data_IF_036942565210
#
_entry.id   IF_036942565210
#
_cell.length_a   1.000
_cell.length_b   1.000
_cell.length_c   1.000
_cell.angle_alpha   90.00
_cell.angle_beta   90.00
_cell.angle_gamma   90.00
#
_symmetry.space_group_name_H-M   'P 1'
#
loop_
_entity.id
_entity.type
_entity.pdbx_description
1 polymer ?
#
# COMPACT_ATOMS: atom_id res chain seq x y z
N UNK A 1 -2.97 10.08 -10.32
CA UNK A 1 -2.02 10.23 -9.69
C UNK A 1 -1.54 9.78 -8.58
N UNK A 2 -0.65 10.10 -7.57
CA UNK A 2 -0.06 9.63 -6.02
C UNK A 2 0.68 10.68 -5.31
N UNK A 3 0.18 10.27 -4.36
CA UNK A 3 0.94 11.55 -2.95
C UNK A 3 2.10 11.09 -2.32
N UNK A 4 2.81 11.94 -2.73
CA UNK A 4 4.58 11.45 -1.72
C UNK A 4 4.73 12.43 -0.57
N UNK A 5 5.54 12.19 0.46
CA UNK A 5 6.02 12.89 1.42
C UNK A 5 7.45 13.12 1.04
N UNK A 6 7.84 14.13 1.76
CA UNK A 6 9.68 14.20 1.70
C UNK A 6 10.08 13.40 3.30
N UNK A 7 11.32 12.87 2.56
CA UNK A 7 11.97 11.90 3.60
C UNK A 7 12.16 12.63 4.71
N UNK A 8 11.77 12.21 6.01
CA UNK A 8 12.40 12.77 7.18
C UNK A 8 14.20 12.93 7.51
N UNK A 9 15.04 12.01 6.45
CA UNK A 9 16.24 11.81 6.82
C UNK A 9 16.83 12.71 5.32
N UNK A 10 16.14 13.02 4.29
CA UNK A 10 16.39 13.46 3.52
C UNK A 10 15.53 14.68 2.79
N UNK A 11 15.53 15.77 3.63
CA UNK A 11 13.82 16.72 3.07
C UNK A 11 13.88 16.83 1.78
N UNK A 12 14.93 16.91 0.45
CA UNK A 12 15.20 16.87 -0.93
C UNK A 12 14.54 15.77 -1.69
N UNK A 13 14.12 14.62 -0.76
CA UNK A 13 14.18 13.44 -1.47
C UNK A 13 12.87 12.52 -0.47
N UNK A 14 12.17 12.16 -2.16
CA UNK A 14 10.07 11.86 -1.78
C UNK A 14 10.39 10.09 -1.43
N UNK A 15 9.11 10.07 -0.63
CA UNK A 15 8.81 9.04 -0.21
C UNK A 15 7.32 8.22 -0.61
N UNK A 16 6.70 7.12 -0.63
CA UNK A 16 5.71 6.51 -0.03
C UNK A 16 5.49 6.43 1.06
N UNK A 17 4.32 7.45 1.63
CA UNK A 17 4.63 7.28 3.12
C UNK A 17 3.84 6.08 3.91
N UNK A 18 4.40 5.84 4.80
CA UNK A 18 4.40 4.36 5.66
C UNK A 18 5.36 4.15 6.88
N UNK A 19 5.26 3.39 7.94
CA UNK A 19 5.94 2.97 8.80
C UNK A 19 5.82 1.80 9.65
N UNK A 20 6.08 1.50 10.88
CA UNK A 20 6.26 0.55 11.64
C UNK A 20 4.90 0.06 11.89
N UNK A 21 4.38 -1.07 12.16
CA UNK A 21 3.46 -1.57 12.96
C UNK A 21 3.52 -1.72 14.60
N UNK A 22 2.54 -0.91 14.84
CA UNK A 22 2.42 -1.13 16.25
C UNK A 22 1.79 -2.86 16.43
N UNK A 23 2.55 -3.35 17.94
CA UNK A 23 2.34 -4.29 18.87
C UNK A 23 0.75 -4.16 18.78
N UNK A 24 0.22 -5.85 18.02
CA UNK A 24 -1.07 -5.97 17.93
C UNK A 24 -1.75 -5.40 16.77
N UNK A 25 -1.34 -4.32 16.22
CA UNK A 25 -1.60 -3.47 14.80
C UNK A 25 -1.83 -4.55 14.09
N UNK A 26 -2.92 -4.85 13.31
CA UNK A 26 -3.32 -5.20 11.66
C UNK A 26 -2.94 -4.10 10.67
N UNK A 27 -1.86 -4.80 9.73
CA UNK A 27 -1.01 -4.07 8.73
C UNK A 27 -2.48 -2.68 7.96
N UNK A 28 -3.41 -2.96 8.01
CA UNK A 28 -4.65 -2.16 7.20
C UNK A 28 -4.57 -1.17 7.83
N UNK A 29 -4.32 -1.18 9.47
CA UNK A 29 -4.57 -0.18 10.67
C UNK A 29 -3.08 0.58 10.69
N UNK A 30 -2.07 0.14 10.65
CA UNK A 30 -0.88 0.61 10.71
C UNK A 30 -1.12 1.32 9.26
N UNK A 31 -1.07 0.97 7.98
CA UNK A 31 -1.30 1.88 6.75
C UNK A 31 -2.42 3.04 6.38
N UNK A 32 -3.26 2.98 7.54
CA UNK A 32 -4.14 4.16 7.72
C UNK A 32 -3.74 5.16 8.93
N UNK A 33 -2.72 4.50 9.65
CA UNK A 33 -2.26 5.76 10.66
C UNK A 33 -1.32 6.81 10.06
N UNK A 34 -0.73 5.86 9.11
CA UNK A 34 0.74 6.42 9.02
C UNK A 34 0.30 7.16 7.84
N UNK A 35 -0.75 7.36 6.77
CA UNK A 35 -0.39 8.14 6.12
C UNK A 35 -1.50 9.43 6.30
N UNK A 36 -2.16 8.95 8.03
CA UNK A 36 -2.81 10.27 8.46
C UNK A 36 -1.40 11.24 8.99
N UNK A 37 -0.73 10.57 10.04
CA UNK A 37 0.30 10.89 10.53
C UNK A 37 1.30 11.77 9.66
N UNK A 38 1.73 11.08 8.83
CA UNK A 38 2.75 11.56 7.36
C UNK A 38 2.63 12.43 6.73
N UNK A 39 1.39 12.52 5.95
CA UNK A 39 0.36 13.08 4.73
C UNK A 39 -0.41 13.57 4.87
N UNK A 40 -1.22 13.78 6.34
CA UNK A 40 -2.30 14.65 6.70
C UNK A 40 -3.34 14.40 6.11
N UNK A 41 -3.93 13.32 5.11
CA UNK A 41 -4.91 12.26 4.23
C UNK A 41 -5.75 11.27 4.95
N UNK A 42 -6.93 11.67 4.85
CA UNK A 42 -8.44 10.41 5.41
C UNK A 42 -8.70 9.88 3.86
N UNK A 43 -9.10 8.82 4.06
CA UNK A 43 -9.51 8.21 2.06
C UNK A 43 -10.12 7.14 2.84
N UNK A 44 -10.84 6.01 1.52
CA UNK A 44 -11.19 4.73 1.79
C UNK A 44 -9.55 3.87 1.20
N UNK A 45 -9.76 3.45 2.55
CA UNK A 45 -8.58 1.70 2.36
C UNK A 45 -9.35 1.24 1.03
N UNK A 46 -8.64 0.66 0.02
CA UNK A 46 -8.69 -0.21 -1.30
C UNK A 46 -7.97 -1.37 -0.92
N UNK A 47 -8.06 -2.47 -1.41
CA UNK A 47 -7.03 -3.75 -1.68
C UNK A 47 -5.62 -3.49 -1.51
N UNK A 48 -5.37 -4.48 -0.97
CA UNK A 48 -3.81 -4.44 -0.67
C UNK A 48 -3.07 -4.42 -1.87
N UNK A 49 -2.06 -3.96 -2.08
CA UNK A 49 -1.72 -4.02 -3.75
C UNK A 49 -0.50 -4.91 -3.87
N UNK A 50 0.45 -5.36 -2.47
CA UNK A 50 0.98 -6.21 -2.26
C UNK A 50 1.95 -6.28 -0.60
N UNK A 51 2.92 -7.35 -0.54
CA UNK A 51 3.65 -7.74 0.63
C UNK A 51 4.77 -7.55 -0.10
N UNK A 52 6.42 -6.81 0.04
CA UNK A 52 7.18 -6.26 -0.21
C UNK A 52 7.89 -6.53 0.85
N UNK A 53 9.83 -7.09 -0.04
CA UNK A 53 10.55 -6.89 1.24
C UNK A 53 11.85 -6.41 0.45
N UNK A 54 12.32 -5.16 1.66
CA UNK A 54 13.04 -3.91 1.30
C UNK A 54 14.51 -4.44 1.21
N UNK A 55 14.83 -5.76 1.74
CA UNK A 55 15.71 -6.52 1.27
C UNK A 55 15.98 -7.93 1.59
N UNK A 56 17.08 -8.99 0.80
CA UNK A 56 16.61 -10.15 1.27
C UNK A 56 17.08 -10.98 2.40
N UNK A 57 18.11 -9.92 2.98
CA UNK A 57 18.49 -10.18 4.70
C UNK A 57 18.05 -9.70 5.76
N UNK A 58 16.32 -8.82 5.11
CA UNK A 58 15.80 -8.15 6.26
C UNK A 58 14.62 -8.92 6.31
N UNK A 59 14.24 -9.27 7.30
CA UNK A 59 13.04 -10.08 7.95
C UNK A 59 11.90 -8.71 8.05
N UNK A 60 12.28 -7.36 6.84
CA UNK A 60 11.09 -6.55 7.57
C UNK A 60 10.28 -6.41 5.83
N UNK A 61 8.90 -6.84 6.45
CA UNK A 61 7.70 -6.81 5.19
C UNK A 61 7.15 -5.13 4.96
N UNK A 62 6.76 -5.24 4.11
CA UNK A 62 5.86 -3.71 4.08
C UNK A 62 4.45 -4.39 3.46
N UNK A 63 3.39 -3.95 4.29
CA UNK A 63 2.26 -4.11 3.45
C UNK A 63 1.83 -2.62 2.96
N UNK A 64 1.64 -2.86 1.30
CA UNK A 64 0.99 -1.61 0.86
C UNK A 64 -0.14 -1.83 0.33
N UNK A 65 -1.08 -0.65 0.68
CA UNK A 65 -2.60 -0.58 0.29
C UNK A 65 -2.95 0.53 -0.67
N UNK A 66 -3.89 0.26 -1.52
CA UNK A 66 -3.90 1.25 -2.27
C UNK A 66 -5.21 2.26 -1.15
N UNK A 67 -5.13 3.41 -1.15
CA UNK A 67 -5.95 4.22 -0.25
C UNK A 67 -6.01 5.58 -1.43
N UNK A 68 -7.76 5.56 -1.75
CA UNK A 68 -8.24 6.48 -1.93
C UNK A 68 -8.67 7.38 -1.54
N UNK A 69 -7.87 9.20 -1.19
CA UNK A 69 -7.67 10.20 -0.74
C UNK A 69 -9.25 10.46 -0.70
N UNK A 70 -9.64 11.01 0.16
CA UNK A 70 -11.60 11.31 0.33
C UNK A 70 -11.22 13.01 1.23
N UNK A 71 -10.02 13.16 1.74
CA UNK A 71 -9.92 14.24 2.75
C UNK A 71 -8.12 14.60 2.95
N UNK A 72 -8.00 15.78 3.11
CA UNK A 72 -6.96 16.69 3.43
C UNK A 72 -6.37 17.16 4.14
N UNK A 73 -5.90 17.45 5.55
CA UNK A 73 -5.41 17.92 6.45
C UNK A 73 -4.64 19.25 6.15
N UNK A 74 -5.12 20.55 6.55
CA UNK A 74 -3.72 21.68 6.37
C UNK A 74 -3.22 21.64 7.11
N UNK A 75 -2.78 20.95 8.29
CA UNK A 75 -2.14 20.84 9.73
C UNK A 75 -2.10 19.20 9.86
N UNK A 76 -0.67 18.56 10.19
CA UNK A 76 -1.10 17.25 10.17
C UNK A 76 0.73 17.07 10.96
N UNK A 77 0.76 16.17 11.74
CA UNK A 77 1.42 15.67 12.49
C UNK A 77 2.65 15.91 12.41
N UNK A 78 2.85 15.12 11.53
CA UNK A 78 4.52 15.20 10.96
C UNK A 78 4.77 16.83 9.88
N UNK A 79 4.26 17.33 9.83
CA UNK A 79 4.31 18.50 9.33
C UNK A 79 4.82 20.23 10.42
N UNK A 80 3.48 19.45 11.12
CA UNK A 80 4.27 20.78 12.50
C UNK A 80 5.11 19.87 13.59
N UNK A 81 5.68 18.90 13.66
CA UNK A 81 6.87 18.58 13.95
C UNK A 81 7.65 18.04 13.47
N UNK A 82 8.04 17.57 11.88
CA UNK A 82 9.27 17.74 11.90
C UNK A 82 9.54 18.40 10.15
N UNK A 83 8.55 19.56 9.48
CA UNK A 83 8.05 20.12 8.44
C UNK A 83 8.00 19.02 7.29
N UNK A 84 7.57 18.35 7.59
CA UNK A 84 7.26 17.04 6.34
C UNK A 84 7.04 17.53 5.29
N UNK A 85 6.60 17.57 3.99
CA UNK A 85 5.80 17.84 3.02
C UNK A 85 5.48 17.15 2.39
N UNK A 86 4.13 17.36 1.63
CA UNK A 86 3.55 16.72 0.81
C UNK A 86 3.34 17.03 -0.98
N UNK A 87 3.13 16.20 -1.82
CA UNK A 87 3.15 16.52 -2.97
C UNK A 87 2.58 15.47 -3.88
N UNK A 88 1.27 15.86 -4.57
CA UNK A 88 0.76 15.16 -5.24
C UNK A 88 1.89 14.97 -7.22
N UNK A 89 1.73 13.88 -7.38
CA UNK A 89 2.54 13.39 -8.70
C UNK A 89 1.82 12.23 -9.79
N UNK A 90 2.17 12.73 -10.75
CA UNK A 90 2.32 11.75 -12.03
C UNK A 90 2.96 10.32 -11.44
N UNK A 91 2.16 9.37 -11.94
CA UNK A 91 2.78 7.62 -11.51
C UNK A 91 4.22 8.08 -12.38
N UNK A 92 4.35 8.28 -13.11
CA UNK A 92 5.36 7.97 -13.93
C UNK A 92 6.58 8.71 -13.52
N UNK A 93 6.44 10.33 -12.97
CA UNK A 93 7.07 10.94 -12.48
C UNK A 93 7.54 10.85 -10.73
N UNK A 94 6.49 10.20 -9.73
CA UNK A 94 6.79 9.55 -9.07
C UNK A 94 7.82 8.11 -8.90
N UNK A 95 7.93 7.75 -10.25
CA UNK A 95 8.64 6.72 -10.00
C UNK A 95 10.17 6.65 -10.66
N UNK A 96 10.46 8.04 -11.19
CA UNK A 96 11.36 8.68 -11.51
C UNK A 96 11.73 9.45 -10.39
N UNK A 97 11.17 9.85 -9.38
CA UNK A 97 11.94 10.64 -8.49
C UNK A 97 12.58 9.16 -6.99
N UNK A 98 11.28 8.78 -6.94
CA UNK A 98 11.83 6.97 -6.24
C UNK A 98 12.98 6.29 -6.44
N UNK A 99 12.85 5.86 -7.59
CA UNK A 99 13.80 5.11 -8.44
C UNK A 99 15.73 5.49 -7.84
N UNK A 100 15.84 6.81 -7.76
CA UNK A 100 17.38 7.21 -7.32
C UNK A 100 17.47 6.58 -6.01
N UNK A 101 16.99 6.45 -5.12
CA UNK A 101 16.68 6.55 -3.45
C UNK A 101 15.76 5.99 -2.96
N UNK A 102 15.01 5.15 -3.63
CA UNK A 102 13.93 4.16 -2.83
C UNK A 102 13.45 2.92 -3.97
N UNK A 103 14.58 2.66 -4.43
CA UNK A 103 13.56 1.77 -6.05
C UNK A 103 12.75 0.46 -5.08
N UNK A 104 12.75 0.28 -3.97
CA UNK A 104 11.50 -0.58 -3.47
C UNK A 104 10.20 0.06 -3.85
N UNK A 105 10.14 1.64 -3.26
CA UNK A 105 9.15 2.66 -3.12
C UNK A 105 8.42 2.24 -5.03
N UNK A 106 9.50 2.69 -5.69
CA UNK A 106 9.06 2.74 -6.61
C UNK A 106 8.64 1.46 -7.70
N UNK A 107 8.92 0.17 -7.41
CA UNK A 107 8.24 -0.85 -7.50
C UNK A 107 7.06 -0.83 -7.07
N UNK A 108 6.39 -0.83 -6.01
CA UNK A 108 5.61 -0.36 -5.59
C UNK A 108 4.36 0.33 -6.77
N UNK A 109 4.95 0.83 -7.11
CA UNK A 109 3.46 2.11 -8.35
C UNK A 109 3.94 1.30 -9.97
N UNK A 110 4.84 0.38 -9.85
CA UNK A 110 5.02 -0.13 -10.92
C UNK A 110 4.19 -1.05 -10.95
N UNK A 111 3.78 -2.12 -9.93
CA UNK A 111 2.84 -2.78 -9.75
C UNK A 111 1.47 -2.47 -9.70
N UNK A 112 1.32 -1.62 -9.16
CA UNK A 112 0.12 -0.65 -9.57
C UNK A 112 -0.42 -0.37 -10.69
N UNK A 113 0.46 0.04 -11.76
CA UNK A 113 0.35 0.15 -13.05
C UNK A 113 0.20 -1.31 -13.75
N UNK A 114 0.77 -2.26 -13.40
CA UNK A 114 0.35 -3.61 -14.51
C UNK A 114 -0.98 -3.88 -14.05
N UNK A 115 -1.50 -3.93 -12.96
CA UNK A 115 -2.85 -4.12 -12.76
C UNK A 115 -3.79 -3.69 -13.25
N UNK A 116 -3.26 -2.13 -13.42
CA UNK A 116 -4.30 -1.05 -14.92
C UNK A 116 -4.51 -1.40 -16.07
N UNK A 117 -4.09 -2.76 -16.23
CA UNK A 117 -3.76 -3.22 -17.63
C UNK A 117 -5.33 -4.12 -17.54
N UNK A 118 -5.76 -3.77 -18.68
CA UNK A 118 -6.92 -4.81 -19.14
C UNK A 118 -6.38 -6.21 -19.62
N UNK A 119 -6.52 -6.92 -18.59
CA UNK A 119 -5.83 -8.00 -19.13
C UNK A 119 -7.19 -9.07 -20.11
N UNK A 120 -6.43 -8.79 -21.33
CA UNK A 120 -6.56 -9.40 -22.40
C UNK A 120 -7.12 -11.15 -21.96
N UNK A 121 -8.09 -11.48 -21.72
CA UNK A 121 -8.81 -12.44 -21.36
C UNK A 121 -7.90 -13.63 -22.82
N UNK A 122 -7.44 -14.71 -22.76
CA UNK A 122 -7.12 -15.99 -23.63
C UNK A 122 -6.90 -16.94 -21.83
N UNK A 123 -8.30 -17.74 -21.45
CA UNK A 123 -8.23 -19.14 -21.17
C UNK A 123 -8.06 -19.74 -22.42
N UNK A 124 -6.85 -20.88 -22.08
CA UNK A 124 -6.93 -22.14 -22.71
C UNK A 124 -6.74 -23.17 -21.56
N UNK A 125 -7.60 -24.13 -21.94
CA UNK A 125 -8.00 -25.32 -21.02
C UNK A 125 -7.17 -26.23 -21.55
N UNK A 126 -6.27 -27.00 -20.55
CA UNK A 126 -6.54 -28.52 -20.82
C UNK A 126 -6.63 -29.36 -19.80
N UNK A 127 -7.96 -30.11 -19.67
CA UNK A 127 -8.32 -30.80 -19.13
C UNK A 127 -7.92 -32.45 -19.54
N UNK A 128 -7.73 -33.25 -18.52
CA UNK A 128 -7.19 -34.50 -18.34
C UNK A 128 -8.00 -35.13 -17.01
N UNK A 129 -8.81 -36.13 -17.31
CA UNK A 129 -9.32 -36.36 -16.06
C UNK A 129 -8.39 -37.68 -15.62
N UNK A 130 -8.50 -37.80 -14.42
CA UNK A 130 -8.91 -38.95 -13.67
C UNK A 130 -9.02 -38.79 -12.19
N UNK A 131 -9.56 -39.94 -11.39
CA UNK A 131 -10.14 -40.30 -10.24
C UNK A 131 -9.61 -40.18 -9.06
N UNK A 132 -10.58 -39.79 -8.12
CA UNK A 132 -10.87 -40.03 -6.66
C UNK A 132 -10.54 -39.51 -5.34
N UNK A 133 -11.81 -38.57 -4.92
CA UNK A 133 -11.60 -38.70 -2.60
C UNK A 133 -11.64 -37.66 -2.22
N UNK A 134 -12.72 -37.34 -1.63
CA UNK A 134 -12.58 -35.60 -0.98
C UNK A 134 -11.90 -35.30 0.27
N UNK A 135 -12.19 -33.86 0.69
CA UNK A 135 -12.37 -33.55 2.12
C UNK A 135 -12.19 -32.12 2.03
N UNK A 136 -13.34 -31.35 2.70
CA UNK A 136 -12.86 -29.49 2.97
C UNK A 136 -12.90 -28.50 2.76
N UNK A 137 -14.05 -27.93 2.20
CA UNK A 137 -14.48 -26.84 2.32
C UNK A 137 -14.33 -25.75 3.68
N UNK A 138 -13.11 -24.69 3.75
CA UNK A 138 -13.66 -23.81 4.75
C UNK A 138 -13.43 -22.65 4.31
N UNK A 139 -14.31 -21.08 4.71
CA UNK A 139 -14.70 -20.24 3.97
C UNK A 139 -13.71 -19.06 4.02
N UNK A 140 -13.84 -18.46 2.79
CA UNK A 140 -13.25 -16.95 2.66
C UNK A 140 -13.98 -15.83 3.92
N UNK A 141 -13.30 -15.21 4.28
CA UNK A 141 -13.18 -14.65 5.47
C UNK A 141 -13.18 -13.03 4.40
N UNK A 142 -14.38 -12.01 4.31
CA UNK A 142 -15.01 -10.81 4.01
C UNK A 142 -14.92 -10.24 5.51
N UNK A 143 -13.60 -8.87 5.22
CA UNK A 143 -13.77 -8.06 6.21
C UNK A 143 -14.62 -7.13 6.08
N UNK A 144 -15.67 -7.77 6.49
CA UNK A 144 -17.21 -6.95 7.06
C UNK A 144 -17.26 -6.81 8.54
N UNK A 145 -17.53 -5.57 8.08
CA UNK A 145 -17.72 -4.35 9.91
C UNK A 145 -19.28 -4.82 10.12
N UNK A 146 -18.92 -5.10 11.42
CA UNK A 146 -20.10 -5.41 12.43
C UNK A 146 -20.09 -4.54 13.68
N UNK A 147 -20.97 -3.75 13.92
CA UNK A 147 -20.84 -2.56 15.27
C UNK A 147 -21.60 -4.15 16.25
N UNK A 148 -21.05 -3.84 17.62
CA UNK A 148 -22.45 -3.73 18.63
C UNK A 148 -21.55 -3.37 19.90
N UNK A 149 -21.98 -2.45 21.04
CA UNK A 149 -21.75 -2.13 21.94
C UNK A 149 -21.22 -3.41 23.24
N UNK A 150 -20.27 -2.07 24.02
CA UNK A 150 -20.92 -2.58 25.85
C UNK A 150 -20.19 -1.82 26.29
#
# INVERSE_FOLDING_TARGET
>A
MVLLVSSSRHPDQWIVPGGGMEPEEEPCGAAVREVYEEAGVRGTLGRLLGVFEQNQDSKHRTYVYVLTVTETLEDWEDSVNIGRKRKWFKIDEAIRVLQCHKPVHAEYLRHLTANCSPSNGNTQETVTPDDNAPHHVAPSQDCSQTHVHR
#
